data_IF_923593240373
#
_entry.id   IF_923593240373
#
_cell.length_a   1.000
_cell.length_b   1.000
_cell.length_c   1.000
_cell.angle_alpha   90.00
_cell.angle_beta   90.00
_cell.angle_gamma   90.00
#
_symmetry.space_group_name_H-M   'P 1'
#
loop_
_entity.id
_entity.type
_entity.pdbx_description
1 polymer ?
#
# COMPACT_ATOMS: atom_id res chain seq x y z
N UNK A 1 -16.22 15.22 -7.59
CA UNK A 1 -15.72 15.07 -8.87
C UNK A 1 -14.92 13.74 -8.62
N UNK A 2 -14.97 11.98 -8.91
CA UNK A 2 -13.93 11.08 -8.47
C UNK A 2 -13.40 10.74 -10.08
N UNK A 3 -11.92 11.12 -9.42
CA UNK A 3 -11.39 10.76 -10.09
C UNK A 3 -10.75 8.97 -10.48
N UNK A 4 -11.20 8.64 -11.72
CA UNK A 4 -10.95 7.36 -12.17
C UNK A 4 -9.52 7.28 -12.13
N UNK A 5 -8.28 6.05 -11.27
CA UNK A 5 -7.01 6.43 -12.09
C UNK A 5 -7.16 4.86 -12.34
N UNK A 6 -6.32 4.59 -13.42
CA UNK A 6 -6.39 3.84 -14.55
C UNK A 6 -4.36 3.04 -14.44
N UNK A 7 -4.28 2.10 -13.56
CA UNK A 7 -2.75 1.22 -13.70
C UNK A 7 -2.82 0.00 -14.64
N UNK A 8 -1.81 0.42 -15.69
CA UNK A 8 -1.32 -0.56 -16.64
C UNK A 8 -0.38 -1.85 -15.94
N UNK A 9 -0.29 -2.97 -16.92
CA UNK A 9 0.78 -3.87 -16.32
C UNK A 9 2.25 -3.19 -16.58
N UNK A 10 2.93 -3.20 -16.00
CA UNK A 10 4.34 -2.76 -16.46
C UNK A 10 4.20 -0.88 -16.29
N UNK A 11 3.34 -0.38 -15.90
CA UNK A 11 3.67 1.12 -15.72
C UNK A 11 4.59 1.71 -14.80
N UNK A 12 5.28 2.62 -14.52
CA UNK A 12 6.29 3.16 -13.85
C UNK A 12 5.83 4.31 -13.33
N UNK A 13 5.91 4.63 -12.49
CA UNK A 13 5.63 5.94 -11.70
C UNK A 13 6.45 7.22 -12.35
N UNK A 14 6.01 8.11 -12.81
CA UNK A 14 6.81 9.42 -12.98
C UNK A 14 7.76 9.90 -11.88
N UNK A 15 8.40 10.63 -12.14
CA UNK A 15 9.64 11.30 -10.91
C UNK A 15 8.48 12.11 -9.98
N UNK A 16 7.75 12.60 -10.72
CA UNK A 16 6.74 13.72 -9.54
C UNK A 16 5.92 12.80 -8.79
N UNK A 17 5.52 11.84 -9.44
CA UNK A 17 4.49 10.85 -8.06
C UNK A 17 5.28 9.79 -7.67
N UNK A 18 6.71 9.90 -7.69
CA UNK A 18 7.41 9.49 -6.65
C UNK A 18 8.11 10.43 -5.87
N UNK A 19 8.34 11.07 -6.31
CA UNK A 19 8.45 13.17 -5.20
C UNK A 19 7.08 12.93 -3.89
N UNK A 20 6.08 12.88 -4.75
CA UNK A 20 4.55 13.19 -3.78
C UNK A 20 4.39 12.01 -2.50
N UNK A 21 5.13 11.06 -3.06
CA UNK A 21 5.19 9.88 -2.68
C UNK A 21 5.76 10.01 -1.23
N UNK A 22 7.00 10.55 -2.02
CA UNK A 22 8.36 10.83 -0.32
C UNK A 22 7.56 11.74 0.35
N UNK A 23 7.08 12.68 0.08
CA UNK A 23 6.72 13.67 0.66
C UNK A 23 5.52 13.49 1.77
N UNK A 24 4.44 12.80 1.04
CA UNK A 24 3.62 11.94 1.79
C UNK A 24 4.24 10.94 3.20
N UNK A 25 5.50 10.53 2.64
CA UNK A 25 5.98 9.67 3.77
C UNK A 25 6.26 10.41 5.35
N UNK A 26 6.65 11.71 5.08
CA UNK A 26 6.65 12.48 5.81
C UNK A 26 5.88 13.20 7.25
N UNK A 27 4.52 12.98 6.76
CA UNK A 27 3.23 13.06 7.49
C UNK A 27 3.07 11.60 8.39
N UNK A 28 2.35 12.15 9.49
CA UNK A 28 1.58 10.81 10.06
C UNK A 28 0.93 10.23 9.70
N UNK A 29 0.77 8.90 9.94
CA UNK A 29 -0.63 7.81 9.35
C UNK A 29 -1.45 8.75 10.36
N UNK A 30 -2.39 9.30 10.18
CA UNK A 30 -3.73 9.51 11.12
C UNK A 30 -5.03 8.32 10.58
N UNK A 31 -4.81 7.55 11.35
CA UNK A 31 -6.61 6.52 11.43
C UNK A 31 -7.88 6.98 11.77
N UNK A 32 -8.19 6.83 11.00
CA UNK A 32 -10.16 7.32 11.44
C UNK A 32 -11.27 6.34 11.68
N UNK A 33 -12.17 6.84 12.33
CA UNK A 33 -13.11 5.79 12.77
C UNK A 33 -13.25 4.72 11.56
N UNK A 34 -13.44 4.95 9.93
CA UNK A 34 -13.60 4.01 8.83
C UNK A 34 -12.40 2.79 8.42
N UNK A 35 -11.43 3.35 9.27
CA UNK A 35 -9.78 2.83 8.88
C UNK A 35 -8.99 3.22 10.28
N UNK A 36 -9.24 2.71 11.60
CA UNK A 36 -8.92 2.21 12.67
C UNK A 36 -7.65 1.59 12.51
N UNK A 37 -6.43 1.62 13.30
CA UNK A 37 -4.88 1.02 13.54
C UNK A 37 -5.47 -0.32 13.55
N UNK A 38 -4.97 -1.40 12.70
CA UNK A 38 -4.70 -2.94 12.67
C UNK A 38 -3.84 -3.41 14.07
N UNK A 39 -4.83 -4.22 15.01
CA UNK A 39 -4.31 -4.99 15.43
C UNK A 39 -2.67 -5.54 15.32
N UNK A 40 -1.60 -5.79 16.81
CA UNK A 40 -0.64 -6.50 16.12
C UNK A 40 -0.79 -8.24 15.80
N UNK A 41 -1.75 -8.51 16.14
CA UNK A 41 -2.38 -9.81 15.45
C UNK A 41 -2.80 -9.98 13.68
N UNK A 42 -3.48 -8.77 13.56
CA UNK A 42 -3.96 -8.21 11.89
C UNK A 42 -2.61 -8.27 11.18
N UNK A 43 -2.18 -7.17 11.80
CA UNK A 43 -0.59 -7.10 10.96
C UNK A 43 0.27 -8.55 10.86
N UNK A 44 0.24 -9.40 12.00
CA UNK A 44 1.16 -10.72 11.58
C UNK A 44 0.36 -11.22 10.47
N UNK A 45 -1.28 -11.74 10.36
CA UNK A 45 -1.87 -12.46 9.48
C UNK A 45 -1.67 -11.51 8.23
N UNK A 46 -1.70 -10.30 8.23
CA UNK A 46 -1.77 -9.76 6.90
C UNK A 46 -0.06 -9.92 6.43
N UNK A 47 1.02 -10.26 7.08
CA UNK A 47 2.26 -10.14 6.39
C UNK A 47 2.53 -11.81 6.18
N UNK A 48 2.03 -12.30 6.64
CA UNK A 48 1.86 -14.02 6.57
C UNK A 48 1.15 -14.03 5.10
N UNK A 49 -0.26 -13.54 5.31
CA UNK A 49 -0.97 -13.42 3.67
C UNK A 49 0.56 -13.18 2.71
N UNK A 50 1.13 -12.12 2.54
CA UNK A 50 1.73 -11.49 1.82
C UNK A 50 3.09 -12.53 1.16
N UNK A 51 3.81 -12.72 2.41
CA UNK A 51 4.98 -14.24 2.14
C UNK A 51 4.34 -15.05 1.55
N UNK A 52 3.20 -15.71 1.75
CA UNK A 52 3.09 -17.13 1.60
C UNK A 52 2.41 -17.14 -0.08
N UNK A 53 1.43 -15.33 -0.33
CA UNK A 53 1.32 -15.37 -1.88
C UNK A 53 2.92 -15.65 -2.66
N UNK A 54 3.79 -14.86 -2.14
CA UNK A 54 4.71 -14.17 -3.20
C UNK A 54 5.37 -16.21 -3.01
N UNK A 55 5.57 -16.80 -1.99
CA UNK A 55 6.07 -18.17 -2.26
C UNK A 55 5.44 -18.92 -3.04
N UNK A 56 4.27 -18.45 -3.75
CA UNK A 56 3.52 -19.54 -4.49
C UNK A 56 3.49 -19.21 -5.82
N UNK A 57 3.89 -17.36 -5.88
CA UNK A 57 4.28 -16.98 -7.41
C UNK A 57 5.73 -17.12 -7.49
N UNK A 58 6.83 -17.45 -7.00
CA UNK A 58 8.06 -17.74 -6.93
C UNK A 58 8.32 -19.82 -6.72
N UNK A 59 7.47 -20.37 -6.84
CA UNK A 59 8.15 -21.86 -6.79
C UNK A 59 7.34 -22.57 -8.10
#
# INVERSE_FOLDING_TARGET
MTKTFIINKGQKPTEEQLQEIREAQKHPIVFDEDSPELSPAMYKAFKSSVIQRNRKKNA
#
